data_IF_855214728164
#
_entry.id   IF_855214728164
#
_cell.length_a   1.000
_cell.length_b   1.000
_cell.length_c   1.000
_cell.angle_alpha   90.00
_cell.angle_beta   90.00
_cell.angle_gamma   90.00
#
_symmetry.space_group_name_H-M   'P 1'
#
loop_
_entity.id
_entity.type
_entity.pdbx_description
1 polymer ?
#
# COMPACT_ATOMS: atom_id res chain seq x y z
N UNK A 1 6.58 -25.67 4.78
CA UNK A 1 7.01 -24.15 4.77
C UNK A 1 6.29 -22.98 4.88
N UNK A 2 6.19 -22.55 5.88
CA UNK A 2 5.90 -21.31 6.50
C UNK A 2 5.59 -20.27 5.33
N UNK A 3 4.22 -19.53 4.98
CA UNK A 3 4.20 -18.33 4.00
C UNK A 3 4.58 -17.37 4.96
N UNK A 4 4.80 -16.38 3.85
CA UNK A 4 4.68 -14.80 4.42
C UNK A 4 3.92 -13.82 3.91
N UNK A 5 2.86 -13.46 4.85
CA UNK A 5 1.97 -12.67 4.38
C UNK A 5 1.81 -11.26 4.32
N UNK A 6 1.97 -10.55 2.74
CA UNK A 6 1.94 -9.10 2.89
C UNK A 6 1.04 -8.32 2.56
N UNK A 7 0.42 -7.17 3.81
CA UNK A 7 -0.57 -6.96 3.99
C UNK A 7 -0.35 -5.65 3.97
N UNK A 8 -0.80 -4.55 2.54
CA UNK A 8 -0.22 -3.63 2.30
C UNK A 8 -1.67 -2.29 2.67
N UNK A 9 -1.94 -1.71 3.07
CA UNK A 9 -2.92 -0.67 3.23
C UNK A 9 -2.71 0.47 2.77
N UNK A 10 -3.54 1.06 2.28
CA UNK A 10 -3.20 2.58 1.32
C UNK A 10 -2.33 2.20 0.21
N UNK A 11 -2.72 1.44 -0.33
CA UNK A 11 -1.70 0.33 -1.25
C UNK A 11 -0.82 1.23 -2.13
N UNK A 12 -1.94 2.22 -3.13
CA UNK A 12 -2.24 3.06 -3.71
C UNK A 12 -1.67 2.47 -5.31
N UNK A 13 -0.42 3.07 -5.86
CA UNK A 13 -0.02 2.22 -6.84
C UNK A 13 1.02 1.03 -6.84
N UNK A 14 0.65 0.68 -5.42
CA UNK A 14 2.06 -0.52 -4.96
C UNK A 14 3.40 -0.44 -5.63
N UNK A 15 4.03 0.89 -5.48
CA UNK A 15 5.34 1.40 -5.68
C UNK A 15 6.20 0.41 -4.86
N UNK A 16 5.75 -0.06 -3.62
CA UNK A 16 7.30 -0.70 -2.91
C UNK A 16 7.00 -2.32 -3.43
N UNK A 17 6.04 -2.78 -3.75
CA UNK A 17 5.34 -3.98 -3.96
C UNK A 17 5.86 -4.62 -5.59
N UNK A 18 5.82 -3.74 -6.19
CA UNK A 18 6.79 -3.27 -7.82
C UNK A 18 8.25 -3.01 -7.38
N UNK A 19 8.57 -2.34 -6.67
CA UNK A 19 10.16 -2.48 -6.38
C UNK A 19 10.80 -3.62 -5.78
N UNK A 20 10.11 -4.25 -4.96
CA UNK A 20 10.32 -5.88 -4.89
C UNK A 20 10.19 -6.33 -6.08
N UNK A 21 9.04 -6.91 -5.97
CA UNK A 21 8.57 -8.33 -7.20
C UNK A 21 8.21 -7.70 -8.83
N UNK A 22 8.16 -6.52 -8.96
CA UNK A 22 8.11 -5.99 -10.01
C UNK A 22 9.35 -6.36 -11.44
N UNK A 23 9.22 -5.64 -12.61
CA UNK A 23 10.22 -5.91 -13.26
C UNK A 23 11.74 -5.17 -13.11
N UNK A 24 12.93 -6.06 -13.60
CA UNK A 24 14.24 -5.39 -13.03
C UNK A 24 13.80 -3.70 -13.79
N UNK A 25 13.42 -3.31 -15.17
CA UNK A 25 13.14 -2.17 -15.94
C UNK A 25 12.77 -1.29 -14.82
N UNK A 26 11.62 -1.47 -13.92
CA UNK A 26 11.05 -0.65 -12.72
C UNK A 26 11.94 -0.10 -11.90
N UNK A 27 12.18 -1.56 -11.35
CA UNK A 27 13.35 -1.18 -10.31
C UNK A 27 14.35 -0.16 -10.50
N UNK A 28 15.19 -0.51 -11.60
CA UNK A 28 16.51 0.11 -11.70
C UNK A 28 16.38 1.97 -12.26
N UNK A 29 14.95 1.70 -13.04
CA UNK A 29 14.09 3.51 -13.04
C UNK A 29 13.71 4.21 -11.69
N UNK A 30 13.67 3.33 -10.78
CA UNK A 30 13.20 3.88 -9.71
C UNK A 30 14.42 3.85 -8.31
N UNK A 31 15.65 3.16 -8.58
CA UNK A 31 16.48 3.33 -7.85
C UNK A 31 17.48 4.66 -8.85
N UNK A 32 17.45 4.57 -10.19
CA UNK A 32 18.02 6.02 -10.94
C UNK A 32 17.35 7.31 -10.54
N UNK A 33 15.95 7.66 -10.15
CA UNK A 33 14.99 8.63 -9.70
C UNK A 33 15.36 8.73 -8.30
N UNK A 34 15.84 7.97 -7.56
CA UNK A 34 16.12 8.29 -6.36
C UNK A 34 17.39 9.13 -6.23
N UNK A 35 18.23 8.59 -7.08
CA UNK A 35 19.21 8.05 -6.78
C UNK A 35 19.36 10.27 -7.29
N UNK A 36 19.22 10.01 -8.57
CA UNK A 36 19.35 11.57 -9.21
C UNK A 36 18.45 12.50 -8.34
N UNK A 37 17.57 12.77 -7.82
CA UNK A 37 16.41 13.28 -7.09
C UNK A 37 16.81 13.66 -5.80
N UNK A 38 17.93 12.60 -4.94
CA UNK A 38 18.47 12.66 -3.77
C UNK A 38 19.66 13.71 -4.25
N UNK A 39 20.63 12.87 -4.80
CA UNK A 39 22.38 13.72 -5.31
C UNK A 39 22.10 14.94 -5.75
N UNK A 40 21.37 15.58 -6.97
CA UNK A 40 21.13 16.29 -8.26
C UNK A 40 20.08 17.61 -7.40
N UNK A 41 18.90 17.24 -7.02
CA UNK A 41 18.06 18.15 -6.92
C UNK A 41 17.82 18.33 -5.31
N UNK A 42 18.81 17.78 -4.34
CA UNK A 42 18.77 17.38 -2.96
C UNK A 42 16.95 17.62 -2.60
N UNK A 43 16.30 16.56 -3.13
CA UNK A 43 15.22 16.29 -2.45
C UNK A 43 14.92 15.17 -2.19
N UNK A 44 14.88 14.77 -0.52
CA UNK A 44 14.08 13.60 -0.20
C UNK A 44 15.77 12.57 0.54
N UNK A 45 15.71 11.79 0.74
CA UNK A 45 16.76 10.69 1.28
C UNK A 45 17.48 10.36 0.29
N UNK A 46 18.77 10.39 0.11
CA UNK A 46 19.62 9.95 -0.62
C UNK A 46 19.97 8.66 -0.38
N UNK A 47 20.05 7.58 -1.46
CA UNK A 47 20.52 6.50 -1.36
C UNK A 47 22.05 6.81 -1.13
N UNK A 48 23.30 6.03 -0.83
CA UNK A 48 24.34 6.25 -0.80
C UNK A 48 24.59 4.68 -1.69
N UNK A 49 26.04 5.42 -2.08
CA UNK A 49 26.37 3.97 -3.38
C UNK A 49 26.38 2.94 -2.91
N UNK A 50 27.15 2.92 -1.43
CA UNK A 50 27.52 1.67 -0.66
C UNK A 50 26.56 0.95 -0.52
N UNK A 51 25.04 1.26 -0.28
CA UNK A 51 23.54 0.85 -0.08
C UNK A 51 22.86 0.15 -1.28
N UNK A 52 24.08 0.85 -2.36
CA UNK A 52 23.06 0.14 -3.81
C UNK A 52 22.90 -1.23 -3.42
N UNK A 53 24.25 -1.64 -3.58
CA UNK A 53 24.87 -2.92 -3.78
C UNK A 53 23.88 -3.65 -2.70
N UNK A 54 23.80 -3.94 -1.77
CA UNK A 54 23.10 -4.10 -0.46
C UNK A 54 21.31 -4.50 -1.11
N UNK A 55 21.06 -3.43 -1.33
CA UNK A 55 19.47 -3.26 -2.23
C UNK A 55 19.50 -4.37 -3.07
N UNK A 56 20.16 -4.06 -4.13
CA UNK A 56 20.05 -4.97 -4.93
C UNK A 56 20.33 -6.70 -4.44
N UNK A 57 21.28 -6.94 -3.70
CA UNK A 57 21.18 -8.00 -3.05
C UNK A 57 20.55 -8.88 -2.55
N UNK A 58 19.54 -7.62 -1.51
CA UNK A 58 18.14 -7.97 -1.02
C UNK A 58 17.21 -8.36 -1.29
N UNK A 59 16.92 -7.43 -2.67
CA UNK A 59 16.27 -7.44 -3.66
C UNK A 59 16.16 -9.03 -4.24
N UNK A 60 17.01 -9.84 -4.57
CA UNK A 60 17.62 -10.98 -5.35
C UNK A 60 17.17 -11.85 -4.25
N UNK A 61 17.52 -12.02 -3.21
CA UNK A 61 17.13 -13.37 -2.15
C UNK A 61 16.05 -13.19 -2.11
N UNK A 62 15.29 -11.90 -1.94
CA UNK A 62 13.62 -11.63 -1.63
C UNK A 62 12.90 -12.27 -2.94
N UNK A 63 13.30 -12.21 -3.98
CA UNK A 63 13.17 -12.26 -5.44
C UNK A 63 12.83 -14.32 -5.82
N UNK A 64 13.99 -14.59 -5.07
CA UNK A 64 14.14 -15.78 -5.04
C UNK A 64 13.16 -16.92 -4.34
N UNK A 65 12.75 -16.24 -3.25
CA UNK A 65 11.16 -16.67 -2.30
C UNK A 65 10.29 -16.21 -2.29
N UNK A 66 9.76 -15.83 -3.77
CA UNK A 66 8.60 -14.98 -4.10
C UNK A 66 7.50 -16.17 -3.60
N UNK A 67 7.82 -17.31 -4.42
CA UNK A 67 6.35 -18.03 -3.88
C UNK A 67 6.24 -18.37 -2.91
N UNK A 68 7.15 -17.82 -1.70
CA UNK A 68 6.67 -17.75 -0.14
C UNK A 68 5.50 -16.38 -0.08
N UNK A 69 5.46 -15.71 -1.02
CA UNK A 69 4.93 -14.21 -0.29
C UNK A 69 3.67 -14.69 -0.82
N UNK A 70 2.38 -14.21 -0.04
CA UNK A 70 1.28 -14.15 -0.25
C UNK A 70 0.95 -12.71 -0.34
N UNK A 71 0.29 -11.71 -1.36
CA UNK A 71 0.48 -10.36 -1.08
C UNK A 71 -1.21 -9.98 -1.19
N UNK A 72 -1.52 -9.08 -0.21
CA UNK A 72 -3.13 -8.69 0.29
C UNK A 72 -3.04 -7.25 -0.02
N UNK A 73 -3.45 -6.60 -0.38
CA UNK A 73 -3.27 -5.12 -1.30
C UNK A 73 -4.83 -4.74 -0.91
N UNK A 74 -4.92 -3.43 0.01
CA UNK A 74 -6.24 -2.48 0.53
C UNK A 74 -6.31 -1.39 -0.18
N UNK A 75 -6.64 -1.06 -0.84
CA UNK A 75 -7.24 0.21 -1.62
C UNK A 75 -8.22 1.08 -1.44
N UNK A 76 -7.97 2.21 -0.70
CA UNK A 76 -9.59 2.84 -0.38
C UNK A 76 -10.21 3.83 -1.93
N UNK A 77 -9.24 4.13 -2.59
CA UNK A 77 -9.77 4.80 -3.53
C UNK A 77 -10.45 4.19 -4.79
N UNK A 78 -11.20 3.92 -4.94
CA UNK A 78 -11.76 3.25 -6.30
C UNK A 78 -11.46 3.74 -7.62
N UNK A 79 -10.70 4.77 -7.57
CA UNK A 79 -10.29 5.68 -9.09
C UNK A 79 -9.23 4.77 -9.41
N UNK A 80 -7.80 4.54 -8.17
CA UNK A 80 -6.71 3.94 -8.25
C UNK A 80 -6.82 2.54 -8.54
N UNK A 81 -8.12 1.82 -7.52
CA UNK A 81 -8.23 0.35 -7.42
C UNK A 81 -8.43 -0.34 -9.07
N UNK A 82 -9.40 0.70 -9.44
CA UNK A 82 -10.14 -0.18 -11.13
C UNK A 82 -9.08 0.55 -12.11
N UNK A 83 -7.97 1.08 -11.89
CA UNK A 83 -6.97 1.56 -12.80
C UNK A 83 -6.36 0.78 -13.80
N UNK A 84 -6.48 -0.07 -14.72
CA UNK A 84 -5.79 -0.92 -15.60
C UNK A 84 -4.48 -0.86 -15.59
N UNK A 85 -3.59 -1.97 -15.43
CA UNK A 85 -2.37 -2.25 -15.14
C UNK A 85 -1.60 -1.68 -13.75
N UNK A 86 -2.41 -1.52 -13.20
CA UNK A 86 -1.50 -0.51 -11.76
C UNK A 86 -1.20 -1.56 -10.77
N UNK A 87 -2.26 -3.15 -10.45
CA UNK A 87 -1.77 -3.70 -9.51
C UNK A 87 -0.78 -5.00 -9.95
N UNK A 88 0.38 -4.85 -9.62
CA UNK A 88 0.85 -6.48 -9.70
C UNK A 88 0.34 -7.36 -9.33
N UNK A 89 0.61 -8.61 -9.97
CA UNK A 89 -0.35 -9.68 -9.38
C UNK A 89 -0.47 -10.06 -7.85
N UNK A 90 -1.51 -9.03 -6.97
CA UNK A 90 -1.73 -9.29 -5.90
C UNK A 90 -2.63 -11.10 -5.66
N UNK A 91 -2.48 -11.25 -4.66
CA UNK A 91 -2.92 -13.09 -4.20
C UNK A 91 -4.42 -12.52 -3.95
N UNK A 92 -5.09 -11.10 -3.25
CA UNK A 92 -5.97 -10.98 -2.65
C UNK A 92 -5.80 -9.35 -3.05
N UNK A 93 -7.24 -8.57 -3.29
CA UNK A 93 -7.28 -7.01 -3.50
C UNK A 93 -8.46 -7.18 -2.68
N UNK A 94 -8.60 -5.79 -1.70
CA UNK A 94 -10.20 -4.95 -1.68
C UNK A 94 -9.64 -3.39 -1.63
N UNK A 95 -10.36 -3.04 -2.79
CA UNK A 95 -11.26 -2.26 -2.61
C UNK A 95 -12.18 -1.44 -1.30
N UNK A 96 -11.50 -1.22 -0.39
CA UNK A 96 -12.28 -0.39 0.49
C UNK A 96 -11.71 0.68 1.51
N UNK A 97 -11.81 1.21 2.37
CA UNK A 97 -11.46 2.14 3.43
C UNK A 97 -11.26 1.22 4.84
N UNK A 98 -10.67 1.05 5.35
CA UNK A 98 -10.38 0.75 6.88
C UNK A 98 -11.06 1.54 7.72
N UNK A 99 -11.89 1.69 8.81
CA UNK A 99 -12.60 2.46 9.31
C UNK A 99 -12.06 2.12 11.14
N UNK A 100 -12.35 3.03 11.67
CA UNK A 100 -12.14 3.34 13.59
C UNK A 100 -13.58 2.05 13.72
N UNK A 101 -13.19 1.10 14.69
CA UNK A 101 -13.78 0.43 15.51
C UNK A 101 -15.31 0.70 15.73
N UNK A 102 -15.05 1.85 16.01
CA UNK A 102 -16.61 2.88 16.37
C UNK A 102 -17.28 2.95 14.98
N UNK A 103 -16.75 2.30 13.81
CA UNK A 103 -17.83 2.75 12.77
C UNK A 103 -18.77 1.37 12.90
N UNK A 104 -19.54 1.43 11.75
CA UNK A 104 -20.84 0.08 11.70
C UNK A 104 -19.26 -0.68 10.79
N UNK A 105 -20.19 -1.94 11.10
CA UNK A 105 -18.93 -3.23 10.41
C UNK A 105 -18.95 -2.62 9.07
N UNK A 106 -19.66 -2.07 8.07
CA UNK A 106 -19.77 -1.89 7.08
C UNK A 106 -20.12 -0.48 6.57
N UNK A 107 -19.89 0.08 6.08
CA UNK A 107 -21.02 1.60 5.71
C UNK A 107 -20.44 2.14 4.21
N UNK A 108 -20.99 3.11 4.38
CA UNK A 108 -20.45 4.14 2.71
C UNK A 108 -19.56 5.31 3.89
N UNK A 109 -18.14 4.99 3.19
CA UNK A 109 -17.48 6.22 4.19
C UNK A 109 -16.94 7.32 2.66
N UNK A 110 -16.66 8.33 3.36
CA UNK A 110 -16.08 9.47 2.43
C UNK A 110 -14.84 10.00 2.50
N UNK A 111 -14.05 9.58 1.54
CA UNK A 111 -12.48 9.78 0.89
C UNK A 111 -12.59 10.74 0.64
N UNK A 112 -11.63 11.82 1.13
CA UNK A 112 -11.79 13.47 1.30
C UNK A 112 -10.46 13.36 0.04
N UNK A 113 -11.25 14.70 -0.99
CA UNK A 113 -9.66 14.36 -2.23
C UNK A 113 -9.28 15.83 -1.62
N UNK A 114 -7.43 15.58 -1.88
CA UNK A 114 -6.73 16.37 -1.58
C UNK A 114 -6.62 17.17 -2.71
N UNK A 115 -5.60 18.36 -2.75
CA UNK A 115 -5.08 18.79 -3.97
C UNK A 115 -4.57 18.51 -5.32
N UNK A 116 -3.80 17.10 -5.10
CA UNK A 116 -3.40 16.38 -6.19
C UNK A 116 -4.43 15.53 -6.84
N UNK A 117 -5.70 16.15 -6.60
CA UNK A 117 -6.96 15.69 -7.52
C UNK A 117 -7.28 14.24 -6.80
N UNK A 118 -8.42 13.79 -7.82
CA UNK A 118 -8.88 12.25 -7.67
C UNK A 118 -7.83 11.00 -7.10
N UNK A 119 -6.79 11.16 -7.88
CA UNK A 119 -5.63 9.78 -8.19
C UNK A 119 -4.29 10.56 -7.20
N UNK A 120 -4.35 11.78 -5.93
CA UNK A 120 -3.75 11.61 -5.01
C UNK A 120 -3.12 10.56 -3.76
N UNK A 121 -2.28 10.68 -3.82
CA UNK A 121 -1.64 10.11 -2.53
C UNK A 121 -1.91 10.95 -1.02
N UNK A 122 -2.46 11.89 -1.04
CA UNK A 122 -3.25 12.79 -0.09
C UNK A 122 -4.76 12.59 0.59
N UNK A 123 -5.09 11.72 -0.46
CA UNK A 123 -6.78 11.54 -0.22
C UNK A 123 -6.48 10.72 1.19
N UNK A 124 -7.62 11.70 1.98
CA UNK A 124 -7.67 11.18 3.05
C UNK A 124 -9.49 10.98 4.03
N UNK A 125 -9.47 10.09 5.17
CA UNK A 125 -10.69 9.36 5.37
C UNK A 125 -11.10 11.17 6.37
N UNK A 126 -9.99 11.85 6.85
CA UNK A 126 -9.98 13.16 7.73
C UNK A 126 -10.34 14.36 7.15
N UNK A 127 -11.69 15.04 7.20
CA UNK A 127 -11.92 16.30 6.85
C UNK A 127 -11.13 17.13 7.14
N UNK A 128 -10.45 17.41 8.64
CA UNK A 128 -9.56 18.27 9.18
C UNK A 128 -8.71 18.27 8.69
N UNK A 129 -7.97 17.21 7.61
CA UNK A 129 -6.76 17.25 7.08
C UNK A 129 -7.04 18.93 6.41
N UNK A 130 -7.97 18.84 5.82
CA UNK A 130 -7.97 20.53 4.51
C UNK A 130 -8.66 21.54 5.20
N UNK A 131 -8.17 22.15 5.57
CA UNK A 131 -8.60 23.39 6.29
C UNK A 131 -9.79 24.24 5.16
N UNK A 132 -10.64 24.36 5.68
CA UNK A 132 -11.84 24.74 5.53
C UNK A 132 -12.80 24.87 3.85
N UNK A 133 -12.43 24.75 2.85
CA UNK A 133 -12.92 24.16 1.65
C UNK A 133 -13.64 23.54 1.04
N UNK A 134 -14.42 23.35 0.18
CA UNK A 134 -15.90 22.33 -0.24
C UNK A 134 -14.97 21.37 -0.51
N UNK A 135 -14.82 20.42 0.06
CA UNK A 135 -14.34 19.22 0.18
C UNK A 135 -14.83 18.42 -0.97
N UNK A 136 -14.17 18.14 -2.06
CA UNK A 136 -14.69 17.07 -3.28
C UNK A 136 -14.28 15.30 -2.24
N UNK A 137 -15.54 14.78 -2.02
CA UNK A 137 -14.83 13.65 -1.46
C UNK A 137 -15.72 12.28 -3.02
N UNK A 138 -15.09 11.11 -2.77
CA UNK A 138 -15.21 9.87 -3.11
C UNK A 138 -15.47 8.84 -2.71
N UNK A 139 -16.98 8.34 -2.52
CA UNK A 139 -18.02 7.31 -1.78
C UNK A 139 -16.86 6.26 -1.80
N UNK A 140 -16.29 5.18 -0.89
CA UNK A 140 -16.05 4.17 -0.78
C UNK A 140 -16.37 3.36 0.09
N UNK A 141 -16.40 2.14 0.20
CA UNK A 141 -16.91 1.22 1.13
C UNK A 141 -16.41 1.66 2.68
N UNK A 142 -16.46 1.30 3.57
CA UNK A 142 -15.91 1.32 5.37
C UNK A 142 -15.87 0.05 5.57
N UNK A 143 -15.10 -0.61 6.09
CA UNK A 143 -14.91 -1.43 6.79
C UNK A 143 -14.21 -1.53 8.10
N UNK A 144 -14.57 -2.03 9.60
CA UNK A 144 -14.25 -1.46 10.67
C UNK A 144 -12.96 -2.52 10.47
N UNK A 145 -11.91 -1.53 10.64
CA UNK A 145 -10.33 -2.46 11.06
C UNK A 145 -10.19 -4.04 11.89
N UNK A 146 -11.37 -4.01 13.08
CA UNK A 146 -11.14 -5.09 13.77
C UNK A 146 -12.48 -6.10 12.98
N UNK A 147 -13.31 -5.85 12.27
CA UNK A 147 -13.56 -6.77 11.37
C UNK A 147 -13.10 -7.22 10.15
N UNK A 148 -12.02 -6.36 9.74
CA UNK A 148 -11.56 -6.34 8.72
C UNK A 148 -10.44 -8.00 8.98
N UNK A 149 -9.77 -7.40 9.89
CA UNK A 149 -8.55 -8.57 10.46
C UNK A 149 -8.96 -9.83 10.76
N UNK A 150 -10.74 -9.79 11.39
CA UNK A 150 -10.78 -10.78 12.54
C UNK A 150 -11.14 -11.38 11.16
N UNK A 151 -11.86 -11.14 10.21
CA UNK A 151 -12.61 -11.73 9.20
C UNK A 151 -10.87 -12.60 8.34
N UNK A 152 -10.25 -11.58 8.15
CA UNK A 152 -9.08 -12.03 7.16
C UNK A 152 -8.29 -13.21 8.15
N UNK A 153 -7.96 -13.33 9.68
CA UNK A 153 -6.92 -13.95 10.30
C UNK A 153 -7.87 -15.15 10.17
N UNK A 154 -9.10 -15.76 10.17
CA UNK A 154 -9.62 -16.41 10.13
C UNK A 154 -9.70 -17.47 8.43
N UNK A 155 -9.61 -16.21 7.35
CA UNK A 155 -9.15 -17.15 6.23
C UNK A 155 -8.13 -17.31 6.24
N UNK A 156 -6.80 -16.72 6.89
CA UNK A 156 -5.73 -17.34 6.44
C UNK A 156 -5.07 -18.29 7.46
N UNK A 157 -5.87 -18.54 8.78
CA UNK A 157 -5.32 -20.21 9.66
C UNK A 157 -6.26 -20.99 8.89
N UNK A 158 -7.42 -21.21 8.11
CA UNK A 158 -8.03 -21.94 7.35
C UNK A 158 -6.78 -22.36 5.84
N UNK A 159 -6.33 -21.42 5.48
CA UNK A 159 -5.53 -21.64 4.18
C UNK A 159 -4.32 -22.16 4.77
N UNK A 160 -3.75 -21.69 5.29
CA UNK A 160 -2.26 -21.57 5.99
C UNK A 160 -1.80 -21.80 7.05
N UNK A 161 -1.40 -23.22 7.28
CA UNK A 161 -0.97 -23.98 8.84
C UNK A 161 -0.24 -23.31 9.60
N UNK A 162 0.94 -22.33 8.76
CA UNK A 162 1.89 -21.34 9.53
C UNK A 162 2.35 -20.24 8.61
N UNK A 163 2.16 -19.26 9.40
CA UNK A 163 2.50 -18.00 8.56
C UNK A 163 2.71 -16.90 9.42
N UNK A 164 3.77 -16.08 8.87
CA UNK A 164 4.38 -14.83 8.93
C UNK A 164 4.02 -13.57 8.66
N UNK A 165 3.24 -12.44 9.39
CA UNK A 165 2.18 -11.61 9.28
C UNK A 165 3.88 -10.45 8.68
N UNK A 166 3.85 -9.62 7.58
CA UNK A 166 4.30 -8.51 7.07
C UNK A 166 3.29 -7.01 7.01
N UNK A 167 2.99 -6.05 8.01
CA UNK A 167 1.81 -5.26 7.70
C UNK A 167 2.59 -3.93 7.41
N UNK A 168 2.12 -3.34 5.79
CA UNK A 168 2.44 -2.13 5.66
C UNK A 168 1.52 -1.42 5.81
N UNK A 169 1.67 0.17 6.68
CA UNK A 169 0.60 0.80 6.76
C UNK A 169 0.97 1.92 6.06
N UNK A 170 0.35 3.01 4.60
CA UNK A 170 0.45 4.34 4.03
C UNK A 170 -0.95 4.94 4.05
N UNK A 171 -1.10 5.16 5.27
CA UNK A 171 -2.75 5.74 5.04
C UNK A 171 -2.53 7.22 6.01
N UNK A 172 -2.54 8.06 5.05
CA UNK A 172 -2.25 9.71 5.49
C UNK A 172 -3.52 10.13 6.27
N UNK A 173 -2.97 10.22 7.71
CA UNK A 173 -3.35 10.36 8.71
C UNK A 173 -4.26 9.28 9.29
N UNK A 174 -4.33 7.93 9.78
CA UNK A 174 -4.24 7.45 10.38
C UNK A 174 -3.10 6.57 10.59
N UNK A 175 -1.67 6.56 10.80
CA UNK A 175 -0.96 6.03 11.40
C UNK A 175 -0.97 6.05 13.17
N UNK A 176 -1.52 7.23 13.97
CA UNK A 176 -1.10 7.46 15.04
C UNK A 176 -2.53 6.39 16.03
#
# INVERSE_FOLDING_TARGET
MSKIIWIDVGTHFAQEHKFIFGSNTYFYRFLLKRFIGGKILKRGKFVKFSELKNIINYRKEIRKRSNKFFSIFIEANPKIAFKENFYPKADMFFNLALTDKNYPSASIAKLFVGNGGDYSEGNTLFKKKFNSQPLKYIPTLGVSVDTFFKSLEAYLSEKFNNYRLILRLNCEGVED
#
